data_IF_988103797238
#
_entry.id   IF_988103797238
#
_cell.length_a   1.000
_cell.length_b   1.000
_cell.length_c   1.000
_cell.angle_alpha   90.00
_cell.angle_beta   90.00
_cell.angle_gamma   90.00
#
_symmetry.space_group_name_H-M   'P 1'
#
loop_
_entity.id
_entity.type
_entity.pdbx_description
1 polymer ?
#
# COMPACT_ATOMS: atom_id res chain seq x y z
N UNK A 1 6.44 -30.69 -3.97
CA UNK A 1 4.35 -30.64 -3.92
C UNK A 1 4.83 -29.17 -4.74
N UNK A 2 5.18 -28.46 -5.69
CA UNK A 2 5.34 -27.38 -6.26
C UNK A 2 3.81 -26.35 -6.25
N UNK A 3 4.27 -25.68 -4.94
CA UNK A 3 2.66 -24.36 -4.73
C UNK A 3 2.89 -23.20 -4.53
N UNK A 4 3.89 -22.67 -5.41
CA UNK A 4 5.16 -21.19 -5.52
C UNK A 4 4.23 -20.88 -6.99
N UNK A 5 3.15 -21.02 -7.56
CA UNK A 5 2.73 -20.55 -9.06
C UNK A 5 2.00 -18.97 -8.26
N UNK A 6 3.26 -18.16 -8.13
CA UNK A 6 2.85 -16.52 -8.50
C UNK A 6 1.25 -16.62 -9.13
N UNK A 7 0.58 -16.23 -8.96
CA UNK A 7 -0.85 -15.75 -9.37
C UNK A 7 -0.37 -14.41 -9.83
N UNK A 8 0.17 -14.50 -10.98
CA UNK A 8 0.54 -13.17 -12.00
C UNK A 8 -0.44 -12.36 -12.55
N UNK A 9 -2.07 -13.22 -12.94
CA UNK A 9 -2.80 -12.88 -13.54
C UNK A 9 -3.94 -12.00 -13.50
N UNK A 10 -3.07 -12.06 -11.42
CA UNK A 10 -4.56 -10.91 -11.09
C UNK A 10 -4.12 -9.42 -10.11
N UNK A 11 -2.50 -9.45 -9.80
CA UNK A 11 -2.05 -8.53 -9.47
C UNK A 11 -1.49 -7.57 -9.82
N UNK A 12 -2.98 -6.74 -10.89
CA UNK A 12 -2.53 -5.62 -11.73
C UNK A 12 -3.12 -4.07 -10.70
N UNK A 13 -2.12 -3.21 -11.04
CA UNK A 13 -2.39 -1.99 -10.28
C UNK A 13 -3.62 -1.35 -11.14
N UNK A 14 -4.58 -0.69 -10.42
CA UNK A 14 -6.06 0.18 -11.36
C UNK A 14 -5.15 0.86 -12.35
N UNK A 15 -5.99 1.58 -13.22
CA UNK A 15 -5.18 2.29 -14.42
C UNK A 15 -5.97 3.50 -14.24
N UNK A 16 -5.12 4.68 -13.31
CA UNK A 16 -5.67 6.24 -13.15
C UNK A 16 -4.05 7.03 -13.77
N UNK A 17 -4.90 7.95 -14.67
CA UNK A 17 -4.16 9.08 -15.12
C UNK A 17 -4.21 10.22 -14.26
N UNK A 18 -2.79 10.17 -13.65
CA UNK A 18 -2.17 11.52 -12.93
C UNK A 18 -1.82 12.66 -13.61
N UNK A 19 -2.05 13.37 -13.29
CA UNK A 19 -1.91 15.00 -13.93
C UNK A 19 -0.38 15.35 -13.09
N UNK A 20 1.13 15.67 -13.31
CA UNK A 20 2.00 16.06 -12.59
C UNK A 20 1.74 17.54 -11.75
N UNK A 21 0.88 18.60 -11.93
CA UNK A 21 0.62 19.33 -12.09
C UNK A 21 -0.72 19.50 -10.50
N UNK A 22 -0.90 18.63 -10.89
CA UNK A 22 -2.05 18.14 -9.61
C UNK A 22 -1.46 18.52 -8.03
N UNK A 23 -2.79 19.34 -7.26
CA UNK A 23 -2.08 19.35 -5.99
C UNK A 23 -2.15 18.39 -5.00
N UNK A 24 -3.16 17.54 -5.27
CA UNK A 24 -3.60 16.07 -4.52
C UNK A 24 -3.93 14.58 -5.65
N UNK A 25 -2.78 13.93 -5.97
CA UNK A 25 -3.04 12.84 -7.11
C UNK A 25 -3.43 11.45 -5.98
N UNK A 26 -4.68 11.45 -5.74
CA UNK A 26 -4.60 10.06 -4.83
C UNK A 26 -5.41 8.92 -5.48
N UNK A 27 -5.07 7.55 -4.76
CA UNK A 27 -5.18 6.44 -5.81
C UNK A 27 -5.92 5.88 -4.61
N UNK A 28 -6.76 4.46 -4.89
CA UNK A 28 -7.40 3.81 -3.87
C UNK A 28 -6.93 2.32 -4.97
N UNK A 29 -6.55 1.44 -4.05
CA UNK A 29 -6.26 -0.20 -4.31
C UNK A 29 -6.48 -1.04 -3.64
N UNK A 30 -8.23 -2.17 -4.28
CA UNK A 30 -8.10 -3.51 -3.54
C UNK A 30 -7.23 -4.42 -3.54
N UNK A 31 -6.14 -4.79 -2.81
CA UNK A 31 -5.48 -5.87 -3.13
C UNK A 31 -5.39 -7.23 -2.67
N UNK A 32 -6.69 -7.57 -2.31
CA UNK A 32 -7.22 -8.97 -2.03
C UNK A 32 -6.17 -9.61 -1.15
N UNK A 33 -5.88 -9.01 -0.14
CA UNK A 33 -4.44 -10.11 1.00
C UNK A 33 -3.20 -9.54 0.26
N UNK A 34 -2.57 -9.32 1.34
CA UNK A 34 -1.17 -8.37 1.22
C UNK A 34 -0.13 -10.08 1.53
N UNK A 35 -0.32 -11.00 1.06
CA UNK A 35 0.44 -12.61 1.62
C UNK A 35 1.80 -12.79 1.11
N UNK A 36 1.97 -12.15 0.01
CA UNK A 36 3.57 -12.25 -0.48
C UNK A 36 4.50 -11.30 -0.51
N UNK A 37 5.49 -10.88 -0.93
CA UNK A 37 6.50 -9.83 -0.70
C UNK A 37 6.84 -9.54 -1.96
N UNK A 38 6.36 -10.21 -3.18
CA UNK A 38 6.45 -9.57 -4.53
C UNK A 38 5.00 -8.72 -4.94
N UNK A 39 4.14 -8.63 -3.62
CA UNK A 39 2.67 -7.37 -3.87
C UNK A 39 3.18 -6.39 -3.27
N UNK A 40 3.95 -6.00 -2.35
CA UNK A 40 4.52 -4.72 -1.86
C UNK A 40 5.55 -4.00 -2.74
N UNK A 41 6.28 -5.30 -2.98
CA UNK A 41 7.48 -4.19 -4.17
C UNK A 41 6.05 -4.17 -5.72
N UNK A 42 5.42 -4.60 -5.62
CA UNK A 42 4.68 -3.81 -6.85
C UNK A 42 4.00 -2.84 -6.23
N UNK A 43 3.35 -2.40 -5.39
CA UNK A 43 2.85 -1.58 -4.56
C UNK A 43 3.19 -0.52 -4.54
N UNK A 44 4.95 -0.80 -4.17
CA UNK A 44 5.76 0.44 -4.24
C UNK A 44 5.95 0.88 -4.99
N UNK A 45 6.63 0.27 -6.05
CA UNK A 45 6.76 0.48 -7.61
C UNK A 45 6.01 1.40 -8.11
N UNK A 46 3.89 0.83 -8.26
CA UNK A 46 2.94 1.62 -9.01
C UNK A 46 3.08 2.70 -7.88
N UNK A 47 3.24 3.48 -6.48
CA UNK A 47 3.13 4.27 -5.93
C UNK A 47 4.04 5.34 -6.49
N UNK A 48 5.44 4.86 -6.47
CA UNK A 48 6.58 5.74 -6.79
C UNK A 48 6.49 6.40 -7.73
N UNK A 49 6.20 5.23 -9.14
CA UNK A 49 5.93 5.42 -11.32
C UNK A 49 4.64 6.37 -11.15
N UNK A 50 3.65 6.69 -10.44
CA UNK A 50 2.66 7.03 -10.77
C UNK A 50 2.89 8.56 -9.72
N UNK A 51 3.75 8.59 -9.23
CA UNK A 51 3.66 9.94 -8.05
C UNK A 51 2.51 10.32 -7.65
N UNK A 52 1.69 9.14 -6.84
CA UNK A 52 1.02 9.44 -6.05
C UNK A 52 1.12 10.44 -4.72
N UNK A 53 -0.04 11.02 -4.43
CA UNK A 53 0.42 12.07 -3.43
C UNK A 53 0.09 10.95 -1.75
N UNK A 54 -0.42 10.45 -2.43
CA UNK A 54 -1.69 9.09 -1.51
C UNK A 54 -2.16 7.90 -2.29
N UNK A 55 -2.12 6.75 -1.84
CA UNK A 55 -2.26 5.86 -2.02
C UNK A 55 -3.09 5.04 -0.98
N UNK A 56 -4.02 4.81 -0.63
CA UNK A 56 -5.07 3.75 -0.02
C UNK A 56 -5.13 1.87 -0.64
N UNK A 57 -4.53 1.61 0.72
CA UNK A 57 -4.91 -0.12 0.23
C UNK A 57 -6.45 -0.54 1.38
N UNK A 58 -7.03 -1.42 0.67
CA UNK A 58 -7.91 -2.40 1.31
C UNK A 58 -7.69 -3.80 0.93
N UNK A 59 -8.68 -4.43 1.91
CA UNK A 59 -8.31 -6.14 2.14
C UNK A 59 -6.94 -5.98 2.24
N UNK A 60 -5.85 -5.38 3.35
CA UNK A 60 -4.77 -5.74 3.16
C UNK A 60 -4.26 -7.05 3.98
N UNK A 61 -5.10 -7.82 4.82
CA UNK A 61 -5.56 -8.79 5.23
C UNK A 61 -4.08 -8.89 6.07
N UNK A 62 -3.15 -7.84 6.76
CA UNK A 62 -2.25 -8.31 7.54
C UNK A 62 -2.47 -8.21 9.04
N UNK A 63 -1.59 -8.94 9.41
CA UNK A 63 -1.78 -8.58 11.00
C UNK A 63 -1.18 -7.10 11.46
N UNK A 64 -1.52 -7.00 12.65
CA UNK A 64 -0.76 -5.66 13.54
C UNK A 64 0.27 -5.76 13.63
N UNK A 65 0.89 -7.23 13.73
CA UNK A 65 2.60 -6.98 14.03
C UNK A 65 3.51 -6.89 13.01
N UNK A 66 2.68 -7.65 11.48
CA UNK A 66 3.59 -7.79 10.38
C UNK A 66 3.35 -5.86 9.70
N UNK A 67 1.85 -5.69 9.86
CA UNK A 67 1.51 -4.17 9.45
C UNK A 67 2.69 -3.08 10.22
N UNK A 68 2.90 -3.22 11.20
CA UNK A 68 3.46 -2.26 12.24
C UNK A 68 5.55 -2.17 11.70
N UNK A 69 6.16 -3.38 10.50
CA UNK A 69 7.66 -3.58 10.38
C UNK A 69 7.40 -3.28 8.62
N UNK A 70 5.80 -3.17 8.16
CA UNK A 70 6.27 -3.45 6.82
C UNK A 70 6.34 -2.21 5.93
N UNK A 71 7.02 -2.07 4.75
CA UNK A 71 7.44 -0.54 4.44
C UNK A 71 7.99 0.20 5.02
N UNK A 72 8.96 -0.35 6.02
CA UNK A 72 9.23 0.92 7.66
C UNK A 72 10.99 1.03 6.32
N UNK A 73 11.62 0.36 6.00
CA UNK A 73 12.71 0.77 5.39
C UNK A 73 12.70 1.44 3.98
N UNK A 74 11.83 1.15 3.45
CA UNK A 74 11.31 1.92 1.96
C UNK A 74 11.22 3.01 2.64
N UNK A 75 9.98 3.60 3.58
CA UNK A 75 9.57 4.60 3.68
C UNK A 75 10.89 5.58 4.36
N UNK A 76 11.86 5.38 4.79
CA UNK A 76 12.68 6.31 4.85
C UNK A 76 14.03 6.36 4.05
N UNK A 77 13.98 5.58 2.84
CA UNK A 77 14.11 5.79 1.51
C UNK A 77 13.75 6.77 1.24
N UNK A 78 12.56 6.31 0.23
CA UNK A 78 11.53 7.09 -0.43
C UNK A 78 10.69 8.20 0.08
N UNK A 79 10.49 8.45 1.34
CA UNK A 79 10.34 9.89 2.20
C UNK A 79 8.84 10.12 1.95
N UNK A 80 8.22 8.76 2.70
CA UNK A 80 6.21 8.62 2.89
C UNK A 80 6.69 8.20 3.84
N UNK A 81 5.07 8.62 4.71
CA UNK A 81 4.41 7.89 5.80
C UNK A 81 3.44 6.72 5.41
N UNK A 82 3.67 5.43 6.26
CA UNK A 82 2.26 4.94 6.38
C UNK A 82 1.34 4.67 7.50
N UNK A 83 0.91 4.45 7.27
CA UNK A 83 -1.16 3.85 8.38
C UNK A 83 -1.57 2.99 8.04
N UNK A 84 -1.54 2.27 9.22
CA UNK A 84 -2.29 0.90 8.77
C UNK A 84 -3.76 0.70 10.01
N UNK A 85 -4.52 -0.13 9.68
CA UNK A 85 -5.58 -0.74 10.39
C UNK A 85 -5.72 -1.93 10.06
N UNK A 86 -5.93 -2.85 11.04
CA UNK A 86 -5.84 -3.89 11.15
C UNK A 86 -7.41 -4.77 12.14
N UNK A 87 -7.73 -5.99 11.16
CA UNK A 87 -8.80 -6.29 12.26
C UNK A 87 -8.32 -6.96 13.61
N UNK A 88 -8.65 -6.76 14.62
CA UNK A 88 -7.64 -6.89 15.77
C UNK A 88 -7.71 -8.82 16.13
N UNK A 89 -9.13 -9.65 15.97
CA UNK A 89 -9.05 -10.87 16.16
C UNK A 89 -9.05 -11.77 14.92
N UNK A 90 -9.43 -11.24 13.60
CA UNK A 90 -9.21 -11.96 12.35
C UNK A 90 -8.94 -10.88 11.18
N UNK A 91 -7.41 -11.05 11.44
CA UNK A 91 -6.70 -10.50 10.31
C UNK A 91 -6.83 -10.72 8.67
N UNK A 92 -7.14 -11.84 8.44
CA UNK A 92 -7.55 -12.63 7.20
C UNK A 92 -8.85 -11.98 6.96
N UNK A 93 -9.75 -11.22 7.35
CA UNK A 93 -11.12 -10.72 7.27
C UNK A 93 -10.89 -9.58 6.42
N UNK A 94 -10.41 -8.43 6.86
CA UNK A 94 -10.32 -7.40 6.57
C UNK A 94 -9.02 -6.54 6.71
N UNK A 95 -8.83 -5.10 6.22
CA UNK A 95 -7.67 -4.41 7.04
C UNK A 95 -7.43 -2.93 5.61
N UNK A 96 -7.00 -2.14 6.10
CA UNK A 96 -6.60 -1.19 5.60
C UNK A 96 -5.01 -0.50 5.81
N UNK A 97 -4.62 0.14 4.80
CA UNK A 97 -3.04 0.77 4.62
C UNK A 97 -3.52 2.21 4.01
N UNK A 98 -2.98 3.00 4.43
CA UNK A 98 -2.19 4.25 3.80
C UNK A 98 -1.00 4.80 3.34
N UNK A 99 -0.50 4.79 1.81
CA UNK A 99 0.63 5.78 1.78
C UNK A 99 0.66 6.87 1.67
N UNK A 100 1.29 7.55 2.10
CA UNK A 100 1.32 8.74 2.17
C UNK A 100 2.68 9.74 1.97
N UNK A 101 2.35 11.24 1.14
CA UNK A 101 4.04 12.03 1.25
C UNK A 101 4.54 12.40 1.95
N UNK A 102 5.90 12.44 2.69
CA UNK A 102 6.07 13.29 3.73
C UNK A 102 5.45 14.61 3.88
N UNK A 103 5.21 15.31 3.08
CA UNK A 103 4.95 16.57 1.94
C UNK A 103 3.97 16.79 2.58
N UNK A 104 2.61 15.74 2.97
CA UNK A 104 1.01 15.76 3.21
C UNK A 104 0.82 15.23 4.85
N UNK A 105 1.84 14.70 4.65
CA UNK A 105 2.01 13.68 6.86
C UNK A 105 1.94 14.95 7.69
N UNK A 106 2.70 15.98 7.51
CA UNK A 106 2.87 17.03 8.28
C UNK A 106 1.29 17.68 8.73
N UNK A 107 0.19 17.34 7.69
CA UNK A 107 -1.13 17.41 7.79
C UNK A 107 -1.92 17.15 8.12
N UNK A 108 -1.66 16.00 8.73
CA UNK A 108 -2.68 14.55 9.73
C UNK A 108 -3.24 15.69 11.17
N UNK A 109 -4.35 15.05 11.19
CA UNK A 109 -4.90 15.38 12.28
C UNK A 109 -5.70 13.81 12.60
N UNK A 110 -4.79 13.67 14.13
CA UNK A 110 -5.11 12.45 15.28
C UNK A 110 -6.09 12.76 16.15
#
# INVERSE_FOLDING_TARGET
>A
MDDNEFDSHNFSPPVYNVNSTDLLNCAHWNVRGLNNPAKFHSILNYYLSSRFSMLALTETKLSFSTARHILKSESAIYDFTTFWSCHPTSPASAGVGLILDNALAKYIQK
#
